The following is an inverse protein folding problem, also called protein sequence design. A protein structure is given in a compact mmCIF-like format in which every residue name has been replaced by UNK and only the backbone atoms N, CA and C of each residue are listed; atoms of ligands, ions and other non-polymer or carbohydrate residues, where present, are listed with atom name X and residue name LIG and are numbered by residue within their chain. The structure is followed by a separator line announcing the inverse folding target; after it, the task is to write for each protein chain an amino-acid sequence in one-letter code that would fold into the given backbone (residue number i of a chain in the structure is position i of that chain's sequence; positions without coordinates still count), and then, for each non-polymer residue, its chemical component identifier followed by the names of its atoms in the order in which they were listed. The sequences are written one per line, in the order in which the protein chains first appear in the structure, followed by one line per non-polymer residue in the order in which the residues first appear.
data_IF_203804650617
#
_entry.id   IF_203804650617
#
_cell.length_a   1.000
_cell.length_b   1.000
_cell.length_c   1.000
_cell.angle_alpha   90.00
_cell.angle_beta   90.00
_cell.angle_gamma   90.00
#
_symmetry.space_group_name_H-M   'P 1'
#
loop_
_entity.id
_entity.type
_entity.pdbx_description
1 polymer ?
#
# COMPACT_ATOMS: atom_id res chain seq x y z
N UNK A 1 -10.18 -13.06 15.64
CA UNK A 1 -9.49 -11.49 15.33
C UNK A 1 -9.92 -11.18 14.09
N UNK A 2 -10.43 -9.64 14.10
CA UNK A 2 -10.74 -9.48 12.79
C UNK A 2 -10.07 -8.55 12.03
N UNK A 3 -10.29 -9.00 10.38
CA UNK A 3 -9.45 -7.88 9.72
C UNK A 3 -9.90 -6.85 9.77
N UNK A 4 -9.09 -5.79 10.09
CA UNK A 4 -9.16 -4.39 9.43
C UNK A 4 -8.22 -3.40 8.95
N UNK A 5 -8.23 -2.35 8.37
CA UNK A 5 -7.98 -1.74 7.48
C UNK A 5 -7.08 -0.55 8.36
N UNK A 6 -5.71 -0.39 8.17
CA UNK A 6 -4.59 0.11 8.51
C UNK A 6 -3.95 1.30 7.94
N UNK A 7 -3.39 2.31 8.36
CA UNK A 7 -2.84 3.14 7.33
C UNK A 7 -1.75 3.31 7.56
N UNK A 8 -0.85 3.07 7.04
CA UNK A 8 1.18 3.38 7.12
C UNK A 8 1.73 4.29 6.48
N UNK A 9 2.22 4.99 7.17
CA UNK A 9 2.91 6.32 6.75
C UNK A 9 4.18 6.07 6.25
N UNK A 10 4.26 6.32 5.31
CA UNK A 10 5.73 6.35 4.37
C UNK A 10 6.15 7.91 3.70
N UNK A 11 7.52 8.11 2.69
CA UNK A 11 8.01 9.14 2.40
C UNK A 11 7.08 9.78 1.10
N UNK A 12 6.38 10.48 1.26
CA UNK A 12 5.75 10.82 -0.29
C UNK A 12 6.60 10.69 -1.18
N UNK A 13 6.31 9.83 -2.58
CA UNK A 13 6.92 9.35 -3.59
C UNK A 13 7.57 7.81 -3.34
N UNK A 14 7.49 7.06 -2.13
CA UNK A 14 8.14 5.70 -2.24
C UNK A 14 6.76 5.11 -1.21
N UNK A 15 5.34 5.24 -1.67
CA UNK A 15 4.61 4.40 -1.67
C UNK A 15 4.18 3.15 -2.20
N UNK A 16 5.09 3.10 -3.79
CA UNK A 16 4.75 1.96 -4.42
C UNK A 16 5.68 0.85 -4.15
N UNK A 17 6.81 1.55 -3.83
CA UNK A 17 8.08 0.82 -3.11
C UNK A 17 7.56 0.24 -1.76
N UNK A 18 7.10 0.87 -1.06
CA UNK A 18 6.46 0.54 0.45
C UNK A 18 5.90 -1.20 0.33
N UNK A 19 4.79 -0.86 -0.74
CA UNK A 19 3.88 -1.74 -1.10
C UNK A 19 4.38 -2.65 -1.83
N UNK A 20 5.63 -2.64 -2.76
CA UNK A 20 6.02 -3.77 -3.22
C UNK A 20 6.90 -4.73 -2.29
N UNK A 21 7.37 -3.92 -1.58
CA UNK A 21 8.67 -4.40 -0.29
C UNK A 21 7.55 -5.06 0.41
N UNK A 22 6.63 -4.56 1.04
CA UNK A 22 6.04 -5.40 1.97
C UNK A 22 5.14 -6.87 1.58
N UNK A 23 4.74 -6.27 0.72
CA UNK A 23 4.30 -7.43 -0.31
C UNK A 23 5.15 -8.78 -0.74
N UNK A 24 6.79 -9.10 -0.92
CA UNK A 24 7.65 -9.13 -0.79
C UNK A 24 7.88 -10.36 0.66
N UNK A 25 7.88 -9.34 1.19
CA UNK A 25 7.87 -9.51 2.79
C UNK A 25 6.72 -10.77 3.57
N UNK A 26 5.52 -10.26 2.96
CA UNK A 26 4.38 -10.94 3.26
C UNK A 26 4.80 -12.61 3.10
N UNK A 27 4.80 -13.01 1.24
CA UNK A 27 5.59 -14.04 0.74
C UNK A 27 6.51 -14.54 1.59
N UNK A 28 8.01 -13.82 1.51
CA UNK A 28 8.84 -14.42 2.09
C UNK A 28 8.82 -15.20 3.60
N UNK A 29 8.25 -14.44 4.56
CA UNK A 29 7.74 -14.62 5.96
C UNK A 29 6.74 -15.44 6.34
N UNK A 30 5.75 -15.80 5.21
CA UNK A 30 4.82 -16.99 5.07
C UNK A 30 3.41 -16.09 6.20
N UNK A 31 3.24 -14.87 5.76
CA UNK A 31 1.82 -13.73 6.74
C UNK A 31 0.45 -13.64 5.59
N UNK A 32 0.93 -14.52 4.40
CA UNK A 32 -0.16 -14.22 4.18
C UNK A 32 -1.65 -14.65 4.54
N UNK A 33 -1.83 -15.44 5.48
CA UNK A 33 -2.98 -15.39 6.35
C UNK A 33 -3.50 -14.00 7.20
N UNK A 34 -2.29 -13.40 7.38
CA UNK A 34 -2.50 -12.47 8.59
C UNK A 34 -2.25 -10.74 7.51
N UNK A 35 -1.77 -10.56 6.64
CA UNK A 35 -1.91 -9.59 5.82
C UNK A 35 -2.70 -9.88 4.36
N UNK A 36 -3.77 -9.17 4.35
CA UNK A 36 -4.22 -9.73 2.92
C UNK A 36 -3.97 -8.47 2.12
N UNK A 37 -4.09 -7.48 2.00
CA UNK A 37 -4.11 -6.42 0.86
C UNK A 37 -3.05 -5.52 1.08
N UNK A 38 -2.62 -5.05 0.48
CA UNK A 38 -1.46 -3.52 0.39
C UNK A 38 -2.04 -2.92 -0.54
N UNK A 39 -2.70 -1.28 -0.42
CA UNK A 39 -3.00 -0.69 -1.28
C UNK A 39 -2.93 0.73 -0.87
N UNK A 40 -2.19 1.30 -2.03
CA UNK A 40 -1.92 2.44 -2.45
C UNK A 40 -2.62 3.44 -2.81
N UNK A 41 -3.72 4.16 -2.18
CA UNK A 41 -4.44 5.26 -2.27
C UNK A 41 -4.75 6.04 -3.88
N UNK A 42 -5.07 5.90 -4.83
CA UNK A 42 -4.90 6.28 -6.23
C UNK A 42 -6.34 6.57 -6.90
N UNK A 43 -6.24 8.15 -7.45
CA UNK A 43 -7.28 8.14 -8.11
C UNK A 43 -6.79 8.44 -9.73
N UNK A 44 -7.78 8.09 -10.27
CA UNK A 44 -7.92 7.87 -12.01
C UNK A 44 -8.65 9.28 -12.47
N UNK A 45 -7.84 9.82 -12.96
CA UNK A 45 -8.36 11.04 -14.13
C UNK A 45 -8.30 10.93 -15.58
N UNK A 46 -9.30 10.92 -16.36
CA UNK A 46 -9.71 11.06 -17.44
C UNK A 46 -9.49 12.23 -18.36
N UNK A 47 -8.97 12.81 -18.34
CA UNK A 47 -8.55 13.86 -19.79
C UNK A 47 -8.76 14.03 -21.27
N UNK A 48 -9.53 15.18 -21.77
CA UNK A 48 -9.40 15.18 -22.95
C UNK A 48 -8.60 16.37 -23.21
N UNK A 49 -7.41 16.10 -23.94
CA UNK A 49 -6.91 17.28 -24.48
C UNK A 49 -6.19 16.71 -26.29
N UNK A 50 -6.74 17.97 -26.92
CA UNK A 50 -6.62 18.14 -28.61
C UNK A 50 -7.10 16.88 -29.15
N UNK A 51 -8.29 15.86 -28.58
CA UNK A 51 -9.08 15.13 -29.28
C UNK A 51 -8.32 13.39 -28.86
N UNK A 52 -7.57 13.47 -27.77
CA UNK A 52 -6.78 12.73 -27.08
C UNK A 52 -7.33 12.12 -25.67
N UNK A 53 -7.84 11.40 -25.72
CA UNK A 53 -7.68 10.48 -24.17
C UNK A 53 -7.04 10.57 -23.29
N UNK A 54 -6.35 11.17 -22.12
CA UNK A 54 -5.43 10.75 -21.47
C UNK A 54 -5.51 10.26 -20.16
N UNK A 55 -5.58 9.09 -19.39
CA UNK A 55 -5.90 8.67 -18.49
C UNK A 55 -4.36 9.31 -17.40
N UNK A 56 -4.56 9.54 -16.60
CA UNK A 56 -3.47 10.34 -15.64
C UNK A 56 -4.28 9.50 -13.54
N UNK A 57 -3.06 8.50 -13.05
CA UNK A 57 -3.09 8.35 -11.84
C UNK A 57 -2.75 9.59 -11.01
N UNK A 58 -3.15 9.65 -9.54
CA UNK A 58 -2.98 10.86 -9.32
C UNK A 58 -3.15 10.44 -7.67
N UNK A 59 -2.25 10.48 -7.34
CA UNK A 59 -2.11 9.65 -5.47
C UNK A 59 -2.66 10.52 -4.50
N UNK A 60 -4.18 9.85 -4.09
CA UNK A 60 -5.13 11.03 -3.23
C UNK A 60 -4.53 11.39 -1.80
N UNK A 61 -3.90 10.35 -1.49
CA UNK A 61 -3.03 10.51 0.11
C UNK A 61 -1.50 10.32 -0.23
N UNK A 62 -0.98 11.49 -0.44
CA UNK A 62 0.48 10.97 -0.61
C UNK A 62 1.57 10.80 0.81
N UNK A 63 2.11 9.68 0.61
CA UNK A 63 3.03 9.33 2.30
C UNK A 63 2.09 8.50 3.05
N UNK A 64 0.73 7.32 2.23
CA UNK A 64 -0.06 6.78 3.05
C UNK A 64 -0.05 5.59 1.76
N UNK A 65 0.45 4.71 3.14
CA UNK A 65 -0.17 3.49 2.56
C UNK A 65 -1.37 2.49 3.01
N UNK A 66 -2.61 1.52 2.60
CA UNK A 66 -3.24 1.14 3.48
C UNK A 66 -2.90 -0.64 3.13
N UNK A 67 -3.56 -1.15 4.40
CA UNK A 67 -2.97 -2.51 4.72
C UNK A 67 -4.30 -2.63 5.37
N UNK A 68 -4.59 -3.73 4.52
CA UNK A 68 -6.21 -4.79 5.13
C UNK A 68 -4.90 -6.07 5.81
N UNK A 69 -5.26 -6.19 7.56
CA UNK A 69 -4.81 -7.31 7.83
C UNK A 69 -5.65 -7.37 9.15
N UNK A 70 -4.86 -8.57 9.89
CA UNK A 70 -4.79 -8.99 11.59
C UNK A 70 -3.78 -8.53 12.08
N UNK A 71 -4.20 -7.31 13.02
CA UNK A 71 -3.19 -7.23 13.92
C UNK A 71 -2.49 -7.97 14.89
N UNK A 72 -1.27 -8.24 14.91
CA UNK A 72 -0.71 -9.47 15.82
C UNK A 72 0.89 -8.71 16.17
N UNK A 73 1.51 -9.48 16.76
CA UNK A 73 2.93 -8.66 16.82
C UNK A 73 3.74 -9.22 15.94
N UNK A 74 3.45 -10.39 15.14
CA UNK A 74 4.28 -10.93 14.23
C UNK A 74 3.94 -10.24 13.18
N UNK A 75 2.67 -9.82 12.60
CA UNK A 75 1.97 -8.69 11.12
C UNK A 75 3.25 -7.52 11.58
N UNK A 76 2.71 -6.86 13.27
CA UNK A 76 3.14 -5.38 12.84
C UNK A 76 4.78 -5.34 12.78
N UNK A 77 5.04 -6.63 13.47
CA UNK A 77 6.77 -6.57 13.03
C UNK A 77 7.35 -6.49 11.60
N UNK A 78 6.49 -6.69 10.73
CA UNK A 78 6.67 -7.39 9.54
C UNK A 78 6.49 -6.08 8.67
N UNK A 79 5.46 -5.22 9.28
CA UNK A 79 5.30 -4.24 8.73
C UNK A 79 6.35 -3.07 8.91
N UNK A 80 6.12 -3.16 10.18
CA UNK A 80 7.18 -2.03 10.80
C UNK A 80 8.74 -2.01 10.35
N UNK A 81 9.41 -3.17 9.82
CA UNK A 81 10.73 -3.58 9.50
C UNK A 81 10.45 -3.56 7.56
N UNK A 82 9.40 -2.89 7.23
CA UNK A 82 9.88 -3.20 5.28
C UNK A 82 10.46 -1.57 5.36
N UNK A 83 11.61 -1.48 4.25
CA UNK A 83 12.16 0.00 4.20
C UNK A 83 10.99 0.59 3.38
N UNK A 84 11.02 2.22 4.17
CA UNK A 84 10.22 3.49 3.61
C UNK A 84 9.16 3.55 4.83
N UNK A 85 8.95 2.49 5.34
CA UNK A 85 7.88 2.50 6.62
C UNK A 85 8.34 3.64 7.83
#
# INVERSE_FOLDING_TARGET
MDKKWYVIHTYSGDENKVMTNLEKRVETMGMEDKIFRVIVPEEEKTEMKDGKKKVTKKKVFPGYVLTEMIMTDDSWYVVRNTPGV
#
